data_IF_034596128302
#
_entry.id   IF_034596128302
#
_cell.length_a   1.000
_cell.length_b   1.000
_cell.length_c   1.000
_cell.angle_alpha   90.00
_cell.angle_beta   90.00
_cell.angle_gamma   90.00
#
_symmetry.space_group_name_H-M   'P 1'
#
loop_
_entity.id
_entity.type
_entity.pdbx_description
1 polymer ?
#
# COMPACT_ATOMS: atom_id res chain seq x y z
N UNK A 1 21.94 11.83 -42.52
CA UNK A 1 22.13 12.27 -41.43
C UNK A 1 20.85 12.12 -40.19
N UNK A 2 20.52 10.75 -40.47
CA UNK A 2 19.10 10.55 -40.15
C UNK A 2 19.26 9.24 -39.12
N UNK A 3 20.64 8.74 -38.54
CA UNK A 3 20.84 7.43 -37.95
C UNK A 3 21.05 7.93 -36.34
N UNK A 4 21.79 8.89 -36.11
CA UNK A 4 21.64 9.54 -34.79
C UNK A 4 20.71 9.96 -33.55
N UNK A 5 19.93 10.44 -34.23
CA UNK A 5 18.68 10.44 -33.66
C UNK A 5 17.66 9.87 -33.11
N UNK A 6 17.46 8.40 -33.27
CA UNK A 6 17.04 7.30 -32.73
C UNK A 6 17.75 6.65 -31.97
N UNK A 7 18.94 6.51 -31.41
CA UNK A 7 19.53 6.35 -30.33
C UNK A 7 19.32 7.18 -29.22
N UNK A 8 19.31 8.20 -29.25
CA UNK A 8 18.60 9.42 -28.25
C UNK A 8 17.07 9.21 -27.53
N UNK A 9 16.10 8.84 -28.44
CA UNK A 9 15.11 8.42 -28.46
C UNK A 9 14.63 7.35 -27.18
N UNK A 10 15.39 6.46 -27.09
CA UNK A 10 15.41 5.09 -26.23
C UNK A 10 16.14 5.33 -25.31
N UNK A 11 16.80 6.01 -24.85
CA UNK A 11 17.84 6.14 -23.31
C UNK A 11 17.13 7.12 -22.46
N UNK A 12 15.74 8.13 -22.60
CA UNK A 12 15.45 9.26 -22.37
C UNK A 12 14.20 8.43 -21.44
N UNK A 13 13.45 7.18 -21.82
CA UNK A 13 12.14 6.70 -21.52
C UNK A 13 12.50 5.40 -19.67
N UNK A 14 13.46 5.43 -19.38
CA UNK A 14 14.79 4.88 -18.22
C UNK A 14 14.29 5.60 -17.14
N UNK A 15 13.90 7.00 -17.05
CA UNK A 15 13.12 7.24 -16.04
C UNK A 15 12.71 7.11 -15.17
N UNK A 16 13.08 6.06 -14.31
CA UNK A 16 12.09 5.90 -13.08
C UNK A 16 10.86 6.35 -12.76
N UNK A 17 9.81 5.76 -13.05
CA UNK A 17 8.42 6.69 -11.99
C UNK A 17 8.82 6.15 -10.58
N UNK A 18 8.53 6.98 -9.65
CA UNK A 18 8.44 6.41 -8.05
C UNK A 18 7.12 5.59 -7.91
N UNK A 19 7.81 4.21 -7.91
CA UNK A 19 6.53 2.93 -7.90
C UNK A 19 5.83 3.50 -6.57
N UNK A 20 4.76 3.83 -6.56
CA UNK A 20 3.87 3.49 -5.58
C UNK A 20 3.13 2.63 -5.74
N UNK A 21 3.62 1.38 -4.27
CA UNK A 21 3.19 0.26 -4.24
C UNK A 21 1.45 0.41 -3.41
N UNK A 22 0.54 0.06 -4.13
CA UNK A 22 -0.91 -0.14 -3.40
C UNK A 22 -1.27 -1.09 -2.85
N UNK A 23 -1.90 -1.87 -2.21
CA UNK A 23 -1.90 -2.68 -1.10
C UNK A 23 -3.86 -2.74 -0.49
N UNK A 24 -4.01 -3.87 -0.42
CA UNK A 24 -5.59 -3.80 -0.37
C UNK A 24 -5.35 -4.72 1.35
N UNK A 25 -6.24 -4.68 2.16
CA UNK A 25 -6.35 -5.47 3.32
C UNK A 25 -7.90 -5.61 3.39
N UNK A 26 -7.65 -6.76 4.43
CA UNK A 26 -9.14 -7.65 5.20
C UNK A 26 -9.01 -8.00 6.19
N UNK A 27 -9.89 -7.79 7.40
CA UNK A 27 -9.89 -8.18 8.95
C UNK A 27 -11.13 -8.28 9.58
N UNK A 28 -10.97 -8.78 10.26
CA UNK A 28 -12.13 -9.06 11.08
C UNK A 28 -12.12 -9.04 13.05
N UNK A 29 -12.93 -8.14 13.27
CA UNK A 29 -12.83 -7.56 15.00
C UNK A 29 -12.87 -9.16 15.65
N UNK A 30 -12.28 -9.37 16.47
CA UNK A 30 -12.19 -10.26 17.03
C UNK A 30 -12.42 -10.48 19.08
N UNK A 31 -12.91 -8.99 19.17
CA UNK A 31 -13.41 -9.07 20.64
C UNK A 31 -14.28 -7.69 20.96
N UNK A 32 -14.48 -7.85 21.97
CA UNK A 32 -16.43 -6.37 22.25
C UNK A 32 -17.09 -6.86 21.61
N UNK A 33 -17.93 -5.21 21.47
CA UNK A 33 -19.28 -5.70 21.60
C UNK A 33 -19.35 -6.35 19.87
N UNK A 34 -18.64 -5.88 18.91
CA UNK A 34 -18.77 -6.32 17.72
C UNK A 34 -17.99 -7.02 16.86
N UNK A 35 -17.29 -8.01 17.94
CA UNK A 35 -16.86 -9.63 17.97
C UNK A 35 -17.48 -9.89 16.50
N UNK A 36 -16.22 -10.36 15.38
CA UNK A 36 -16.72 -11.07 14.29
C UNK A 36 -17.58 -10.14 12.88
N UNK A 37 -16.82 -8.86 13.01
CA UNK A 37 -17.34 -7.37 12.28
C UNK A 37 -16.64 -7.52 11.32
N UNK A 38 -16.20 -8.07 9.47
CA UNK A 38 -15.55 -7.97 9.14
C UNK A 38 -15.02 -6.54 8.60
N UNK A 39 -14.05 -6.14 8.53
CA UNK A 39 -13.49 -4.66 7.78
C UNK A 39 -12.70 -4.60 6.35
N UNK A 40 -12.32 -3.83 6.15
CA UNK A 40 -11.47 -3.51 4.21
C UNK A 40 -11.16 -2.08 4.05
N UNK A 41 -9.62 -2.41 3.43
CA UNK A 41 -9.35 -1.36 3.24
C UNK A 41 -8.08 -1.29 2.20
N UNK A 42 -7.80 -0.07 1.69
CA UNK A 42 -6.42 0.34 0.64
C UNK A 42 -5.16 1.15 1.24
N UNK A 43 -4.04 0.80 1.25
CA UNK A 43 -3.52 1.89 1.57
C UNK A 43 -2.17 2.30 0.42
N UNK A 44 -1.23 2.87 0.07
CA UNK A 44 0.03 3.31 -0.45
C UNK A 44 1.28 4.14 -0.27
N UNK A 45 2.25 3.65 -0.40
CA UNK A 45 3.42 3.79 0.11
C UNK A 45 4.32 4.56 -1.13
N UNK A 46 5.35 5.10 -1.32
CA UNK A 46 6.94 5.20 -1.87
C UNK A 46 7.49 3.88 -1.33
N UNK A 47 7.90 3.00 -1.91
CA UNK A 47 8.93 2.01 -1.98
C UNK A 47 10.19 2.29 -1.82
N UNK A 48 10.50 3.10 -2.89
CA UNK A 48 11.92 3.64 -3.23
C UNK A 48 12.45 4.12 -1.93
N UNK A 49 11.47 4.58 -0.62
CA UNK A 49 12.10 5.22 0.68
C UNK A 49 12.29 4.17 1.72
N UNK A 50 11.99 2.69 1.13
CA UNK A 50 12.54 1.48 2.13
C UNK A 50 13.72 1.26 2.10
N UNK A 51 14.29 1.46 3.73
CA UNK A 51 16.12 1.36 3.69
C UNK A 51 16.19 -0.18 4.37
N UNK A 52 17.12 -1.01 4.12
CA UNK A 52 17.10 -2.02 4.21
C UNK A 52 17.71 -2.54 5.93
N UNK A 53 18.05 -1.43 6.45
CA UNK A 53 18.34 -1.57 8.41
C UNK A 53 17.69 -0.44 9.07
N UNK A 54 16.89 -0.52 9.93
CA UNK A 54 16.48 0.18 11.15
C UNK A 54 15.32 0.44 11.52
N UNK A 55 14.55 1.18 12.08
CA UNK A 55 12.91 1.66 12.61
C UNK A 55 12.76 2.88 11.07
N UNK A 56 11.98 2.62 10.53
CA UNK A 56 11.48 3.22 9.18
C UNK A 56 9.68 3.62 9.53
N UNK A 57 9.42 4.91 9.76
CA UNK A 57 7.81 4.85 9.21
C UNK A 57 7.94 6.08 7.97
N UNK A 58 7.16 5.31 6.92
CA UNK A 58 6.77 5.46 5.53
C UNK A 58 5.25 6.47 5.84
N UNK A 59 5.07 7.75 5.05
CA UNK A 59 3.90 8.65 5.37
C UNK A 59 3.09 8.00 4.07
N UNK A 60 1.85 7.23 4.21
CA UNK A 60 1.13 6.81 3.92
C UNK A 60 1.02 7.99 2.33
N UNK A 61 0.60 7.49 1.18
CA UNK A 61 0.28 8.26 -0.42
C UNK A 61 -1.00 8.35 -0.22
N UNK A 62 -1.62 7.40 0.09
CA UNK A 62 -3.77 6.62 0.46
C UNK A 62 -3.51 6.41 1.75
N UNK A 63 -4.64 6.37 2.05
CA UNK A 63 -5.37 5.76 3.26
C UNK A 63 -6.70 5.25 2.99
N UNK A 64 -7.87 4.33 2.78
CA UNK A 64 -9.28 4.16 2.69
C UNK A 64 -9.38 2.74 3.68
N UNK A 65 -10.10 2.73 4.92
CA UNK A 65 -10.82 2.00 5.68
C UNK A 65 -12.05 2.11 5.32
N UNK A 66 -13.04 0.67 5.54
CA UNK A 66 -14.27 1.00 5.82
C UNK A 66 -14.37 -0.13 6.63
N UNK A 67 -14.97 0.51 7.96
CA UNK A 67 -15.43 -0.28 9.00
C UNK A 67 -16.63 -0.26 10.03
N UNK A 68 -17.17 -1.07 10.06
CA UNK A 68 -18.74 -0.50 10.84
C UNK A 68 -19.37 0.60 10.09
N UNK A 69 -19.69 0.40 8.89
CA UNK A 69 -20.39 2.06 8.05
C UNK A 69 -19.87 3.40 7.82
N UNK A 70 -18.33 3.38 8.67
CA UNK A 70 -17.53 4.87 8.83
C UNK A 70 -16.59 4.00 7.73
N UNK A 71 -16.86 5.03 6.49
CA UNK A 71 -15.20 5.27 5.53
C UNK A 71 -14.19 6.21 6.21
N UNK A 72 -12.86 6.16 6.12
CA UNK A 72 -12.00 6.49 6.71
C UNK A 72 -10.95 6.55 5.90
N UNK A 73 -10.23 7.82 5.76
CA UNK A 73 -9.62 8.05 5.07
C UNK A 73 -8.27 9.30 5.27
N UNK A 74 -7.27 9.30 5.05
CA UNK A 74 -5.97 9.74 5.39
C UNK A 74 -6.75 11.45 6.10
N UNK A 75 -6.95 12.00 5.25
CA UNK A 75 -7.51 13.49 5.93
C UNK A 75 -8.47 12.83 7.38
N UNK A 76 -9.19 12.05 7.26
CA UNK A 76 -10.07 11.94 8.63
C UNK A 76 -9.00 11.27 10.30
N UNK A 77 -7.70 11.01 9.82
CA UNK A 77 -6.91 10.46 10.67
C UNK A 77 -6.62 11.20 11.70
N UNK A 78 -6.04 11.22 12.83
CA UNK A 78 -5.77 12.08 14.12
C UNK A 78 -4.20 13.16 13.41
N UNK A 79 -4.26 14.41 13.27
CA UNK A 79 -3.09 14.97 12.88
C UNK A 79 -2.91 14.69 11.64
N UNK A 80 -4.09 14.12 10.56
CA UNK A 80 -3.59 13.72 9.46
C UNK A 80 -2.63 12.66 8.93
N UNK A 81 -1.85 11.96 9.87
CA UNK A 81 -1.02 11.25 9.69
C UNK A 81 -0.94 9.74 9.74
N UNK A 82 -0.40 8.84 8.88
CA UNK A 82 -0.82 7.53 8.81
C UNK A 82 0.64 6.94 8.04
N UNK A 83 1.15 5.86 8.58
CA UNK A 83 2.66 5.28 8.50
C UNK A 83 2.00 3.43 7.88
N UNK A 84 2.88 2.93 6.75
CA UNK A 84 3.47 2.28 7.19
C UNK A 84 4.96 1.86 7.56
N UNK A 85 4.72 1.40 8.85
CA UNK A 85 5.97 0.48 9.39
C UNK A 85 6.96 0.13 9.28
N UNK A 86 8.01 -0.14 9.13
CA UNK A 86 8.77 -0.78 8.55
C UNK A 86 10.27 -1.17 10.02
N UNK A 87 10.55 -2.36 10.02
CA UNK A 87 12.03 -2.84 10.68
C UNK A 87 12.96 -3.53 9.96
N UNK A 88 14.37 -3.16 9.39
CA UNK A 88 15.40 -4.08 8.50
C UNK A 88 14.49 -4.26 7.04
N UNK A 89 13.57 -3.20 6.86
CA UNK A 89 12.81 -3.46 5.41
C UNK A 89 11.54 -4.65 5.17
N UNK A 90 11.23 -4.82 7.02
CA UNK A 90 10.21 -5.76 7.26
C UNK A 90 9.07 -4.95 7.36
N UNK A 91 8.00 -5.52 6.92
CA UNK A 91 6.78 -4.68 7.12
C UNK A 91 6.16 -5.46 8.33
N UNK A 92 6.17 -4.03 9.28
CA UNK A 92 5.49 -4.31 10.96
C UNK A 92 3.83 -4.15 10.91
N UNK A 93 3.39 -3.20 10.02
CA UNK A 93 1.78 -3.01 10.18
C UNK A 93 1.73 -1.37 9.64
N UNK A 94 0.06 -0.78 9.73
CA UNK A 94 -0.69 0.30 9.56
C UNK A 94 0.22 1.09 11.00
N UNK A 95 0.00 2.34 11.14
CA UNK A 95 0.17 2.88 12.29
C UNK A 95 -0.64 4.18 12.16
N UNK A 96 -2.30 4.54 12.39
CA UNK A 96 -2.55 5.69 12.85
C UNK A 96 -3.94 5.50 13.48
N UNK A 97 -4.47 6.79 14.08
CA UNK A 97 -5.69 6.91 15.45
C UNK A 97 -6.71 7.73 13.63
N UNK A 98 -7.94 7.11 14.19
CA UNK A 98 -9.37 8.47 14.01
C UNK A 98 -10.21 8.29 15.34
N UNK A 99 -10.56 9.24 15.70
CA UNK A 99 -11.63 9.70 16.38
C UNK A 99 -12.43 10.96 15.93
N UNK A 100 -13.65 10.52 15.57
CA UNK A 100 -14.86 11.12 15.00
C UNK A 100 -16.05 10.70 16.00
N UNK A 101 -16.64 11.70 16.55
CA UNK A 101 -17.67 11.83 17.53
C UNK A 101 -17.73 11.00 18.81
N UNK A 102 -18.31 9.53 19.25
CA UNK A 102 -18.14 8.46 20.19
C UNK A 102 -17.23 7.32 19.76
N UNK A 103 -16.56 7.13 18.23
CA UNK A 103 -16.09 6.30 17.51
C UNK A 103 -14.77 6.64 17.93
N UNK A 104 -13.94 5.89 17.98
CA UNK A 104 -12.65 5.90 17.89
C UNK A 104 -12.20 4.15 17.02
N UNK A 105 -10.77 4.27 16.21
CA UNK A 105 -10.52 3.07 15.44
C UNK A 105 -8.51 3.59 15.48
N UNK A 106 -8.03 2.55 15.74
CA UNK A 106 -6.35 2.46 15.65
C UNK A 106 -6.01 1.92 14.78
N UNK A 107 -5.16 1.72 14.12
CA UNK A 107 -4.46 0.08 13.65
C UNK A 107 -2.68 0.79 14.62
N UNK A 108 -2.60 -0.57 14.57
CA UNK A 108 -0.66 -0.39 15.43
C UNK A 108 -0.26 -1.11 14.71
N UNK A 109 1.31 -1.15 14.27
CA UNK A 109 2.05 -1.83 14.22
C UNK A 109 2.89 -2.92 15.21
N UNK A 110 2.90 -4.41 14.69
CA UNK A 110 3.61 -5.31 16.01
C UNK A 110 4.91 -4.66 16.24
N UNK A 111 5.28 -4.64 17.27
CA UNK A 111 6.58 -4.44 17.74
C UNK A 111 7.66 -4.78 16.77
N UNK A 112 7.96 -5.88 16.59
CA UNK A 112 9.08 -6.59 15.70
C UNK A 112 8.22 -7.62 14.14
N UNK A 113 7.08 -7.77 14.50
CA UNK A 113 6.49 -8.43 13.36
C UNK A 113 4.88 -8.58 12.93
N UNK A 114 4.54 -8.41 11.89
CA UNK A 114 3.55 -8.19 11.23
C UNK A 114 2.37 -8.90 11.69
N UNK A 115 2.77 -9.79 12.29
CA UNK A 115 1.95 -11.08 13.05
C UNK A 115 1.48 -10.71 13.89
N UNK A 116 1.83 -9.33 14.71
CA UNK A 116 1.31 -8.82 16.18
C UNK A 116 0.83 -7.41 15.85
N UNK A 117 0.63 -7.11 14.51
CA UNK A 117 -0.20 -5.90 14.46
C UNK A 117 -1.36 -5.83 14.24
N UNK A 118 -2.35 -5.00 14.88
CA UNK A 118 -3.85 -5.36 15.43
C UNK A 118 -4.69 -4.10 15.23
N UNK A 119 -5.66 -4.32 14.96
CA UNK A 119 -7.00 -3.11 14.78
C UNK A 119 -7.49 -2.92 16.29
N UNK A 120 -7.45 -1.77 16.71
CA UNK A 120 -8.25 -1.13 18.10
C UNK A 120 -9.80 -0.13 17.55
N UNK A 121 -10.79 -0.68 18.68
CA UNK A 121 -12.09 0.21 18.02
C UNK A 121 -12.71 0.58 19.39
N UNK A 122 -13.26 1.71 19.47
CA UNK A 122 -13.56 1.85 20.82
C UNK A 122 -15.49 2.95 19.87
N UNK A 123 -16.52 2.39 20.70
CA UNK A 123 -17.80 2.90 20.42
C UNK A 123 -18.38 3.14 21.86
N UNK A 124 -19.77 3.71 21.82
CA UNK A 124 -20.63 3.96 23.14
C UNK A 124 -21.27 2.70 23.32
N UNK A 125 -21.08 1.41 22.34
CA UNK A 125 -21.25 -0.13 23.58
C UNK A 125 -20.52 -0.43 23.75
N UNK A 126 -18.72 0.29 23.50
CA UNK A 126 -17.72 -0.57 24.32
C UNK A 126 -16.67 -0.24 23.26
N UNK A 127 -15.71 -0.83 23.55
CA UNK A 127 -14.36 -1.28 22.61
C UNK A 127 -13.93 -2.73 22.35
N UNK A 128 -13.29 -3.20 21.32
CA UNK A 128 -12.14 -3.98 20.77
C UNK A 128 -11.53 -4.15 20.20
N UNK A 129 -10.48 -5.35 19.67
CA UNK A 129 -9.71 -5.77 19.18
C UNK A 129 -9.80 -6.50 17.51
N UNK A 130 -9.09 -6.23 16.55
CA UNK A 130 -9.20 -7.14 15.76
C UNK A 130 -7.62 -7.13 15.03
N UNK A 131 -7.41 -8.51 14.00
CA UNK A 131 -6.68 -8.47 12.79
C UNK A 131 -6.75 -8.03 11.64
N UNK A 132 -5.98 -8.40 10.84
CA UNK A 132 -5.76 -8.04 9.62
C UNK A 132 -4.88 -9.01 8.81
N UNK A 133 -4.91 -9.07 7.08
CA UNK A 133 -4.38 -9.32 6.23
C UNK A 133 -4.43 -8.18 5.22
N UNK A 134 -2.32 -8.81 4.77
CA UNK A 134 -2.66 -8.11 3.30
C UNK A 134 -2.92 -9.37 2.54
N UNK A 135 -3.38 -8.28 1.16
CA UNK A 135 -3.99 -9.03 -0.06
C UNK A 135 -2.80 -8.15 -1.06
N UNK A 136 -2.18 -9.61 -1.83
CA UNK A 136 -0.97 -8.74 -2.09
C UNK A 136 -0.97 -7.91 -3.11
N UNK A 137 -0.03 -7.04 -3.38
CA UNK A 137 0.59 -5.83 -4.23
C UNK A 137 -0.55 -6.32 -5.22
N UNK A 138 -1.26 -5.00 -5.98
CA UNK A 138 -2.04 -5.04 -7.25
C UNK A 138 -0.72 -5.16 -8.48
N UNK A 139 -0.48 -5.71 -9.14
CA UNK A 139 0.73 -5.20 -10.40
C UNK A 139 0.15 -4.12 -11.00
N UNK A 140 1.70 -3.24 -10.60
CA UNK A 140 1.54 -1.74 -11.25
C UNK A 140 1.29 -2.54 -12.54
N UNK A 141 0.26 -0.98 -13.49
CA UNK A 141 0.28 -1.31 -15.05
C UNK A 141 1.35 -0.95 -15.39
N UNK A 142 2.46 -0.27 -15.02
CA UNK A 142 3.63 -0.02 -15.63
C UNK A 142 4.15 -1.62 -15.91
N UNK A 143 4.26 -2.52 -14.97
CA UNK A 143 4.44 -4.10 -14.65
C UNK A 143 4.10 -4.47 -16.47
N UNK A 144 2.69 -4.07 -16.57
CA UNK A 144 2.37 -4.41 -17.94
C UNK A 144 2.67 -4.08 -18.86
N UNK A 145 2.78 -3.03 -18.68
CA UNK A 145 3.38 -1.72 -20.02
C UNK A 145 5.14 -2.08 -20.35
N UNK A 146 5.61 -2.14 -19.53
CA UNK A 146 7.21 -3.16 -19.53
C UNK A 146 6.93 -4.71 -20.40
N UNK A 147 5.59 -5.50 -20.06
CA UNK A 147 5.74 -6.33 -20.54
C UNK A 147 5.15 -5.92 -21.70
N UNK A 148 4.68 -5.77 -22.63
CA UNK A 148 3.92 -5.06 -23.92
C UNK A 148 4.56 -4.15 -23.94
N UNK A 149 5.88 -3.61 -23.76
CA UNK A 149 6.77 -3.28 -24.56
C UNK A 149 7.87 -4.32 -24.75
N UNK A 150 8.28 -4.69 -23.83
CA UNK A 150 8.84 -6.44 -24.51
C UNK A 150 8.69 -7.29 -25.21
N UNK A 151 7.24 -7.44 -25.34
CA UNK A 151 6.63 -8.14 -26.60
C UNK A 151 6.49 -7.57 -28.19
N UNK A 152 6.57 -6.18 -27.84
CA UNK A 152 5.78 -5.06 -28.53
C UNK A 152 7.29 -5.30 -29.70
N UNK A 153 8.71 -5.40 -28.78
CA UNK A 153 9.69 -4.87 -29.24
C UNK A 153 10.62 -6.48 -30.29
N UNK A 154 9.80 -7.70 -29.16
CA UNK A 154 10.37 -8.98 -30.11
C UNK A 154 9.82 -9.07 -31.08
N UNK A 155 8.04 -8.97 -31.16
CA UNK A 155 6.96 -9.03 -32.65
C UNK A 155 7.58 -7.86 -33.48
N UNK A 156 8.22 -6.75 -33.38
CA UNK A 156 9.11 -5.70 -34.11
C UNK A 156 10.82 -6.48 -34.89
N UNK A 157 11.33 -7.69 -33.81
CA UNK A 157 12.51 -8.43 -34.37
C UNK A 157 11.90 -9.39 -35.03
N UNK A 158 11.49 -9.84 -35.29
CA UNK A 158 10.37 -11.31 -35.84
C UNK A 158 9.87 -10.73 -37.11
N UNK A 159 9.09 -9.71 -37.30
CA UNK A 159 8.95 -9.05 -38.19
C UNK A 159 10.40 -8.80 -39.38
N UNK A 160 11.17 -8.37 -38.64
CA UNK A 160 12.09 -7.88 -39.78
C UNK A 160 13.23 -8.82 -39.87
N UNK A 161 13.02 -10.09 -39.79
CA UNK A 161 13.85 -11.44 -40.20
C UNK A 161 12.40 -11.88 -41.28
N UNK A 162 11.94 -11.56 -41.72
CA UNK A 162 11.02 -12.39 -42.54
C UNK A 162 10.99 -11.21 -43.69
N UNK A 163 11.31 -9.82 -43.79
CA UNK A 163 11.59 -8.77 -45.13
C UNK A 163 13.11 -8.96 -45.33
#
# INVERSE_FOLDING_TARGET
>A
MIRNTLLALAATLALGAAQAASFNFTGATESGPLNGQSFSGSFSYDESLIAASGFQNLELGQLQLNIFGLSITKSDTVAQQAFADFYDGQFLGLSFDYAGGQHTVGMASGPSAFSDAYLSYSTAAGGGFGSYTLTTAVPEPESYALMLAGLAAMGFMVRRKKA
#
